data_IF_306362386977
#
_entry.id   IF_306362386977
#
_cell.length_a   1.000
_cell.length_b   1.000
_cell.length_c   1.000
_cell.angle_alpha   90.00
_cell.angle_beta   90.00
_cell.angle_gamma   90.00
#
_symmetry.space_group_name_H-M   'P 1'
#
loop_
_entity.id
_entity.type
_entity.pdbx_description
1 polymer ?
#
# COMPACT_ATOMS: atom_id res chain seq x y z
N UNK A 1 0.39 0.36 10.22
CA UNK A 1 0.79 -1.15 9.27
C UNK A 1 0.29 -1.71 8.14
N UNK A 2 1.11 -2.90 6.98
CA UNK A 2 0.25 -3.23 5.93
C UNK A 2 -0.73 -3.76 6.49
N UNK A 3 -1.19 -4.72 7.38
CA UNK A 3 -2.02 -5.64 8.06
C UNK A 3 -1.95 -6.62 7.05
N UNK A 4 -1.05 -7.70 6.92
CA UNK A 4 -0.84 -8.52 5.97
C UNK A 4 -0.87 -9.95 6.28
N UNK A 5 -1.32 -10.54 7.46
CA UNK A 5 -1.50 -11.71 7.90
C UNK A 5 -3.69 -11.85 7.94
N UNK A 6 -3.70 -12.34 6.42
CA UNK A 6 -4.75 -12.04 5.45
C UNK A 6 -4.80 -12.82 4.64
N UNK A 7 -5.90 -13.52 3.87
CA UNK A 7 -5.63 -14.01 2.69
C UNK A 7 -5.46 -12.95 1.38
N UNK A 8 -4.54 -12.33 1.17
CA UNK A 8 -4.91 -10.90 0.19
C UNK A 8 -4.33 -10.97 -0.79
N UNK A 9 -3.55 -12.75 -1.01
CA UNK A 9 -1.84 -12.68 -2.09
C UNK A 9 -2.47 -13.50 -3.40
N UNK A 10 -4.14 -13.34 -3.85
CA UNK A 10 -4.50 -14.34 -4.95
C UNK A 10 -4.34 -13.35 -6.07
N UNK A 11 -4.65 -12.23 -6.02
CA UNK A 11 -4.58 -11.07 -6.70
C UNK A 11 -3.28 -10.59 -7.44
N UNK A 12 -2.33 -11.14 -6.72
CA UNK A 12 -1.18 -10.38 -6.79
C UNK A 12 -0.25 -11.53 -8.06
N UNK A 13 -0.61 -13.02 -8.11
CA UNK A 13 -0.34 -13.42 -8.92
C UNK A 13 -0.43 -13.36 -10.66
N UNK A 14 -1.13 -12.07 -10.87
CA UNK A 14 -1.21 -12.07 -12.11
C UNK A 14 -0.82 -10.68 -12.08
N UNK A 15 -1.02 -9.31 -13.48
CA UNK A 15 -1.37 -8.15 -13.36
C UNK A 15 -0.12 -7.39 -12.77
N UNK A 16 0.96 -8.25 -12.02
CA UNK A 16 1.85 -7.32 -11.12
C UNK A 16 1.35 -6.93 -10.04
N UNK A 17 2.41 -6.70 -9.02
CA UNK A 17 2.12 -6.39 -7.71
C UNK A 17 2.30 -5.44 -7.06
N UNK A 18 2.72 -4.43 -8.26
CA UNK A 18 2.73 -2.97 -7.75
C UNK A 18 1.72 -2.11 -8.70
N UNK A 19 1.17 -0.83 -8.81
CA UNK A 19 0.84 0.02 -9.35
C UNK A 19 -0.85 -0.21 -9.33
N UNK A 20 -1.06 -1.20 -8.78
CA UNK A 20 -2.68 -1.63 -8.56
C UNK A 20 -3.40 -1.02 -7.07
N UNK A 21 -4.06 -0.02 -7.36
CA UNK A 21 -5.12 0.41 -6.50
C UNK A 21 -6.13 -0.81 -5.84
N UNK A 22 -5.91 -1.36 -5.56
CA UNK A 22 -6.65 -2.68 -4.96
C UNK A 22 -6.79 -2.22 -3.14
N UNK A 23 -8.32 -2.65 -2.69
CA UNK A 23 -8.26 -2.39 -1.11
C UNK A 23 -7.09 -3.45 -0.46
N UNK A 24 -7.47 -4.43 -1.03
CA UNK A 24 -6.30 -5.59 -0.48
C UNK A 24 -4.62 -5.25 -0.59
N UNK A 25 -4.33 -4.49 -1.49
CA UNK A 25 -2.73 -3.84 -1.12
C UNK A 25 -2.57 -3.03 -0.72
N UNK A 26 -2.62 -3.12 0.72
CA UNK A 26 -1.77 -2.09 1.58
C UNK A 26 -0.82 -1.20 1.43
N UNK A 27 0.11 -1.43 0.58
CA UNK A 27 1.17 -1.05 0.20
C UNK A 27 0.91 -0.12 -1.12
N UNK A 28 0.00 -0.44 -1.52
CA UNK A 28 -0.38 1.10 -2.97
C UNK A 28 -1.23 2.42 -1.83
N UNK A 29 -1.31 1.88 -0.78
CA UNK A 29 -1.33 3.09 0.03
C UNK A 29 -0.64 4.31 0.30
N UNK A 30 -1.33 5.76 0.00
CA UNK A 30 -0.18 6.83 0.04
C UNK A 30 -0.17 7.68 1.61
N UNK A 31 -1.03 6.89 2.75
CA UNK A 31 -1.71 6.72 3.84
C UNK A 31 -0.34 7.95 4.89
N UNK A 32 1.13 7.96 4.76
CA UNK A 32 2.24 8.89 5.42
C UNK A 32 2.15 9.88 4.66
N UNK A 33 1.86 10.11 3.65
CA UNK A 33 2.55 11.52 2.89
C UNK A 33 2.40 12.48 3.68
N UNK A 34 1.15 13.15 4.44
CA UNK A 34 1.24 14.23 4.82
C UNK A 34 2.32 14.17 6.37
N UNK A 35 2.19 13.14 6.86
CA UNK A 35 3.46 12.94 8.27
C UNK A 35 4.83 12.85 7.50
N UNK A 36 4.95 12.70 6.22
CA UNK A 36 6.38 12.82 5.52
C UNK A 36 7.14 14.13 5.45
N UNK A 37 5.43 14.91 4.57
CA UNK A 37 6.08 16.18 4.34
C UNK A 37 6.05 17.07 5.48
N UNK A 38 5.50 17.11 6.96
CA UNK A 38 5.18 17.64 8.07
C UNK A 38 6.71 17.54 8.49
N UNK A 39 6.98 16.39 8.56
CA UNK A 39 8.43 15.96 9.69
C UNK A 39 9.85 16.35 8.33
N UNK A 40 9.73 16.58 6.73
CA UNK A 40 10.56 16.98 6.34
C UNK A 40 10.45 18.38 6.00
N UNK A 41 9.51 19.01 6.49
CA UNK A 41 9.11 20.62 6.60
C UNK A 41 8.77 21.52 5.14
N UNK A 42 7.74 20.17 4.59
CA UNK A 42 7.40 21.06 3.43
C UNK A 42 5.70 20.87 3.64
#
# INVERSE_FOLDING_TARGET
>A
TLDLLRPIYRDTAAYGHFGRELPTFSWEKKDRVESLKKRAGI
#
